data_IF_940881326712
#
_entry.id   IF_940881326712
#
_cell.length_a   1.000
_cell.length_b   1.000
_cell.length_c   1.000
_cell.angle_alpha   90.00
_cell.angle_beta   90.00
_cell.angle_gamma   90.00
#
_symmetry.space_group_name_H-M   'P 1'
#
loop_
_entity.id
_entity.type
_entity.pdbx_description
1 polymer ?
#
# COMPACT_ATOMS: atom_id res chain seq x y z
N UNK A 1 -20.20 13.12 22.63
CA UNK A 1 -20.81 12.24 21.45
C UNK A 1 -18.99 11.48 20.55
N UNK A 2 -18.83 10.83 21.24
CA UNK A 2 -17.33 10.69 21.18
C UNK A 2 -17.41 9.93 19.61
N UNK A 3 -16.57 9.82 18.58
CA UNK A 3 -17.18 9.82 17.21
C UNK A 3 -16.34 8.05 17.64
N UNK A 4 -17.16 7.22 17.38
CA UNK A 4 -16.10 5.96 17.36
C UNK A 4 -15.64 5.59 15.97
N UNK A 5 -15.67 6.36 14.95
CA UNK A 5 -14.50 6.25 13.25
C UNK A 5 -13.93 7.09 13.23
N UNK A 6 -12.85 6.72 12.63
CA UNK A 6 -11.74 7.41 11.97
C UNK A 6 -10.46 6.97 12.13
N UNK A 7 -9.47 7.56 12.26
CA UNK A 7 -8.27 7.16 11.84
C UNK A 7 -7.62 6.73 13.11
N UNK A 8 -7.16 5.70 13.08
CA UNK A 8 -6.88 5.22 14.94
C UNK A 8 -5.48 5.42 14.61
N UNK A 9 -4.18 5.19 13.77
CA UNK A 9 -3.07 5.36 13.65
C UNK A 9 -2.46 5.24 12.41
N UNK A 10 -1.47 5.75 12.77
CA UNK A 10 -0.46 6.11 11.08
C UNK A 10 1.04 5.96 10.97
N UNK A 11 2.08 5.20 10.10
CA UNK A 11 2.81 4.94 10.46
C UNK A 11 3.41 5.10 8.28
N UNK A 12 4.17 6.29 8.64
CA UNK A 12 4.88 6.42 7.13
C UNK A 12 5.83 6.88 7.08
N UNK A 13 6.50 6.95 5.56
CA UNK A 13 7.96 7.29 5.92
C UNK A 13 8.24 7.48 3.97
N UNK A 14 9.67 7.78 4.35
CA UNK A 14 10.40 7.67 2.79
C UNK A 14 11.95 7.08 2.94
N UNK A 15 12.78 6.68 1.78
CA UNK A 15 14.38 6.46 1.73
C UNK A 15 14.44 6.76 0.43
N UNK A 16 15.40 7.61 0.59
CA UNK A 16 15.51 8.45 -1.08
C UNK A 16 16.65 7.33 -1.64
N UNK A 17 17.42 7.18 -0.80
CA UNK A 17 18.49 6.04 -1.45
C UNK A 17 17.55 4.84 -2.96
N UNK A 18 16.66 4.25 -2.52
CA UNK A 18 15.85 3.73 -3.36
C UNK A 18 15.36 4.14 -4.53
N UNK A 19 15.16 5.52 -4.46
CA UNK A 19 14.48 6.44 -5.63
C UNK A 19 14.84 5.91 -6.75
N UNK A 20 16.22 5.26 -7.11
CA UNK A 20 17.02 5.07 -8.42
C UNK A 20 15.85 3.70 -9.17
N UNK A 21 15.37 2.97 -7.93
CA UNK A 21 14.96 1.77 -8.57
C UNK A 21 13.35 1.98 -9.03
N UNK A 22 12.66 3.04 -8.77
CA UNK A 22 10.88 3.29 -9.06
C UNK A 22 11.28 4.89 -9.34
N UNK A 23 11.48 5.02 -10.68
CA UNK A 23 11.29 6.29 -11.59
C UNK A 23 10.71 6.55 -12.60
N UNK A 24 10.71 8.34 -12.80
CA UNK A 24 10.55 8.50 -14.34
C UNK A 24 11.45 9.24 -14.45
N UNK A 25 12.36 9.08 -15.58
CA UNK A 25 13.84 9.61 -15.26
C UNK A 25 13.63 11.17 -16.01
N UNK A 26 12.52 11.29 -16.82
CA UNK A 26 12.60 12.67 -17.70
C UNK A 26 11.00 13.28 -17.24
N UNK A 27 10.90 14.74 -17.41
CA UNK A 27 9.46 15.76 -17.80
C UNK A 27 9.28 15.99 -16.50
N UNK A 28 10.31 16.16 -15.34
CA UNK A 28 10.35 17.14 -14.29
C UNK A 28 10.91 17.68 -14.82
N UNK A 29 11.29 18.83 -13.38
CA UNK A 29 12.04 20.19 -13.16
C UNK A 29 13.70 19.75 -13.23
N UNK A 30 13.97 18.50 -12.41
CA UNK A 30 15.33 18.36 -12.70
C UNK A 30 16.08 17.32 -14.10
N UNK A 31 15.00 17.08 -14.68
CA UNK A 31 15.21 16.62 -16.13
C UNK A 31 14.38 16.87 -17.00
N UNK A 32 14.06 18.01 -17.94
CA UNK A 32 13.25 18.05 -18.68
C UNK A 32 12.73 17.53 -19.48
N UNK A 33 11.80 17.44 -20.18
CA UNK A 33 11.53 17.63 -21.73
C UNK A 33 12.09 18.02 -22.71
N UNK A 34 13.14 16.75 -23.41
CA UNK A 34 13.56 17.13 -24.27
C UNK A 34 13.15 15.87 -25.99
N UNK A 35 14.14 16.09 -27.29
CA UNK A 35 13.82 14.94 -27.85
C UNK A 35 14.43 13.67 -27.75
N UNK A 36 15.88 13.75 -27.05
CA UNK A 36 16.73 13.37 -26.63
C UNK A 36 15.89 12.11 -25.85
N UNK A 37 14.99 13.08 -24.66
CA UNK A 37 14.92 12.32 -23.44
C UNK A 37 13.42 11.01 -24.13
N UNK A 38 12.64 12.03 -25.01
CA UNK A 38 11.51 11.34 -25.93
C UNK A 38 11.96 10.04 -26.42
N UNK A 39 12.99 10.35 -27.07
CA UNK A 39 14.29 8.95 -28.10
C UNK A 39 14.09 8.02 -27.22
N UNK A 40 14.94 8.43 -26.06
CA UNK A 40 15.26 7.60 -24.46
C UNK A 40 13.94 6.98 -24.01
N UNK A 41 12.55 7.05 -24.29
CA UNK A 41 11.50 6.71 -23.63
C UNK A 41 12.04 7.01 -22.50
N UNK A 42 12.98 7.60 -21.77
CA UNK A 42 12.92 8.26 -20.35
C UNK A 42 11.89 8.91 -19.56
N UNK A 43 10.37 9.20 -20.16
CA UNK A 43 8.62 9.54 -19.90
C UNK A 43 8.13 8.35 -19.44
N UNK A 44 8.61 7.04 -19.07
CA UNK A 44 8.23 6.16 -18.58
C UNK A 44 8.47 5.53 -17.26
N UNK A 45 7.77 5.17 -16.49
CA UNK A 45 8.13 4.41 -15.53
C UNK A 45 9.34 3.49 -16.00
N UNK A 46 10.15 3.10 -15.42
CA UNK A 46 11.55 2.53 -15.11
C UNK A 46 11.65 2.00 -13.73
N UNK A 47 11.38 0.64 -13.46
CA UNK A 47 11.55 0.11 -12.78
C UNK A 47 12.68 -1.06 -12.60
N UNK A 48 13.53 -1.44 -11.18
CA UNK A 48 14.34 -2.41 -10.57
C UNK A 48 13.30 -2.93 -10.15
N UNK A 49 12.61 -4.54 -11.02
CA UNK A 49 11.92 -5.24 -9.99
C UNK A 49 12.04 -5.72 -9.02
N UNK A 50 13.52 -6.21 -8.89
CA UNK A 50 13.67 -7.09 -7.84
C UNK A 50 14.10 -6.44 -6.68
N UNK A 51 14.44 -5.33 -6.91
CA UNK A 51 15.33 -4.16 -5.43
C UNK A 51 13.61 -3.72 -5.02
N UNK A 52 12.55 -3.42 -5.83
CA UNK A 52 11.80 -3.19 -5.37
C UNK A 52 10.51 -3.84 -4.56
N UNK A 53 11.02 -5.43 -5.55
CA UNK A 53 10.35 -6.11 -4.35
C UNK A 53 10.99 -6.88 -3.17
N UNK A 54 12.24 -6.55 -2.83
CA UNK A 54 12.87 -6.53 -1.28
C UNK A 54 12.68 -5.71 -0.60
N UNK A 55 12.03 -4.20 -0.91
CA UNK A 55 11.82 -3.40 -0.59
C UNK A 55 10.06 -3.30 0.17
N UNK A 56 9.29 -4.12 -0.50
CA UNK A 56 8.00 -4.02 -0.63
C UNK A 56 7.53 -5.43 0.80
N UNK A 57 8.58 -6.30 0.56
CA UNK A 57 8.48 -7.63 1.30
C UNK A 57 8.74 -7.10 2.65
N UNK A 58 10.08 -6.11 2.70
CA UNK A 58 10.58 -6.06 3.88
C UNK A 58 9.57 -4.72 4.51
N UNK A 59 9.07 -3.62 4.24
CA UNK A 59 8.39 -2.32 4.64
C UNK A 59 7.11 -2.62 5.00
N UNK A 60 6.24 -3.28 4.05
CA UNK A 60 4.63 -3.53 4.37
C UNK A 60 4.22 -3.94 5.55
N UNK A 61 4.67 -5.27 5.94
CA UNK A 61 4.40 -5.72 7.02
C UNK A 61 5.32 -4.76 8.31
N UNK A 62 6.05 -4.83 8.43
CA UNK A 62 6.81 -3.53 9.32
C UNK A 62 6.18 -2.16 9.34
N UNK A 63 5.81 -1.47 8.61
CA UNK A 63 4.77 -0.52 8.41
C UNK A 63 3.39 -0.76 8.93
N UNK A 64 2.55 -1.88 8.71
CA UNK A 64 1.61 -2.60 9.66
C UNK A 64 1.55 -2.09 10.89
N UNK A 65 2.69 -3.05 11.24
CA UNK A 65 2.90 -2.62 13.07
C UNK A 65 2.54 -1.60 13.62
N UNK A 66 3.61 -0.94 13.29
CA UNK A 66 4.47 0.39 13.89
C UNK A 66 2.74 1.02 13.46
N UNK A 67 1.99 0.85 12.37
CA UNK A 67 0.51 1.98 12.59
C UNK A 67 -0.44 1.58 13.73
N UNK A 68 -0.35 -0.21 13.73
CA UNK A 68 -0.85 -0.88 15.04
C UNK A 68 -0.42 -0.51 16.60
N UNK A 69 0.69 -0.17 16.47
CA UNK A 69 1.44 -0.11 17.58
C UNK A 69 0.69 1.69 18.48
N UNK A 70 1.21 2.71 17.42
CA UNK A 70 0.10 4.21 17.20
C UNK A 70 -1.17 3.94 17.72
N UNK A 71 -1.88 3.03 17.10
CA UNK A 71 -3.34 2.63 17.32
C UNK A 71 -3.58 2.00 18.42
N UNK A 72 -2.74 1.91 19.27
CA UNK A 72 -2.50 1.09 20.58
C UNK A 72 -3.27 -0.32 20.53
N UNK A 73 -3.10 -0.86 19.03
CA UNK A 73 -4.02 -2.08 18.72
C UNK A 73 -2.89 -3.48 18.38
N UNK A 74 -3.39 -4.43 18.99
CA UNK A 74 -3.20 -5.77 18.09
C UNK A 74 -3.40 -6.26 17.25
N UNK A 75 -2.68 -6.82 16.00
CA UNK A 75 -2.60 -7.65 15.02
C UNK A 75 -4.09 -8.47 14.96
N UNK A 76 -3.93 -9.45 16.03
CA UNK A 76 -5.68 -9.76 16.31
C UNK A 76 -7.08 -9.21 16.25
N UNK A 77 -6.72 -8.05 16.50
CA UNK A 77 -8.07 -7.29 16.82
C UNK A 77 -8.58 -6.22 15.20
N UNK A 78 -7.72 -6.54 14.43
CA UNK A 78 -7.69 -5.81 12.86
C UNK A 78 -9.42 -7.15 12.44
N UNK A 79 -9.66 -6.30 11.91
CA UNK A 79 -11.09 -7.29 10.90
C UNK A 79 -10.53 -7.96 9.27
N UNK A 80 -9.86 -6.72 8.67
CA UNK A 80 -9.63 -6.59 7.43
C UNK A 80 -8.33 -5.67 7.27
N UNK A 81 -7.56 -6.48 6.35
CA UNK A 81 -5.97 -5.67 5.77
C UNK A 81 -6.41 -5.28 3.93
N UNK A 82 -6.65 -4.52 3.78
CA UNK A 82 -6.28 -3.58 2.31
C UNK A 82 -5.04 -3.54 1.98
N UNK A 83 -3.87 -4.16 1.60
CA UNK A 83 -2.79 -4.34 0.56
C UNK A 83 -2.97 -3.04 -0.74
N UNK A 84 -2.07 -2.72 -0.87
CA UNK A 84 -1.52 -2.16 -2.34
C UNK A 84 -2.00 -3.55 -3.31
N UNK A 85 -2.62 -3.67 -4.02
CA UNK A 85 -2.49 -4.77 -5.40
C UNK A 85 -1.33 -4.60 -6.15
N UNK A 86 0.14 -4.39 -5.72
CA UNK A 86 1.08 -4.82 -6.52
C UNK A 86 1.38 -5.81 -7.02
N UNK A 87 1.36 -7.30 -6.26
CA UNK A 87 2.29 -8.52 -6.33
C UNK A 87 1.15 -9.33 -5.54
N UNK A 88 0.70 -10.41 -5.70
CA UNK A 88 0.01 -11.56 -4.93
C UNK A 88 1.10 -12.13 -3.41
N UNK A 89 2.44 -12.54 -4.17
CA UNK A 89 3.68 -13.01 -3.13
C UNK A 89 3.88 -11.62 -2.07
N UNK A 90 3.92 -10.32 -2.69
CA UNK A 90 3.83 -9.03 -1.82
C UNK A 90 2.89 -9.04 -0.47
N UNK A 91 1.62 -9.73 -1.10
CA UNK A 91 0.34 -9.77 -0.24
C UNK A 91 0.34 -10.25 0.50
N UNK A 92 0.77 -11.96 0.44
CA UNK A 92 1.02 -12.61 1.41
C UNK A 92 2.06 -12.79 2.58
N UNK A 93 3.20 -12.02 2.16
CA UNK A 93 4.25 -11.64 3.16
C UNK A 93 3.66 -10.68 3.96
N UNK A 94 3.31 -9.65 3.37
CA UNK A 94 2.72 -8.29 4.56
C UNK A 94 1.65 -9.59 5.77
N UNK A 95 0.65 -10.12 5.01
CA UNK A 95 -0.49 -11.12 6.24
C UNK A 95 0.20 -11.91 7.05
N UNK A 96 1.42 -12.55 6.22
CA UNK A 96 2.35 -13.57 7.44
C UNK A 96 3.05 -12.46 8.34
N UNK A 97 3.45 -11.56 8.00
CA UNK A 97 4.26 -10.68 8.81
C UNK A 97 3.25 -10.34 10.16
N UNK A 98 2.05 -10.14 9.83
CA UNK A 98 0.99 -9.66 10.86
C UNK A 98 0.07 -10.84 11.75
N UNK A 99 0.85 -12.30 10.75
CA UNK A 99 0.26 -13.21 11.61
C UNK A 99 -1.40 -13.64 11.16
N UNK A 100 -1.71 -12.54 10.03
CA UNK A 100 -3.50 -12.06 9.77
C UNK A 100 -3.34 -13.28 8.86
N UNK A 101 -4.92 -14.60 8.98
CA UNK A 101 -5.19 -15.10 7.81
C UNK A 101 -5.54 -14.69 6.54
N UNK A 102 -5.84 -15.28 5.39
CA UNK A 102 -5.73 -14.73 4.17
C UNK A 102 -7.36 -14.79 3.68
N UNK A 103 -8.66 -14.86 4.53
CA UNK A 103 -9.30 -14.57 4.75
C UNK A 103 -10.31 -13.49 5.30
N UNK A 104 -9.32 -12.93 5.75
CA UNK A 104 -9.25 -11.29 6.15
C UNK A 104 -8.12 -10.39 5.12
N UNK A 105 -7.62 -10.67 4.16
CA UNK A 105 -7.02 -10.09 3.70
C UNK A 105 -7.57 -9.81 2.18
N UNK A 106 -8.47 -8.50 2.03
CA UNK A 106 -9.04 -8.56 0.50
C UNK A 106 -7.91 -8.66 -0.71
N UNK A 107 -8.07 -9.37 -1.50
CA UNK A 107 -6.71 -9.52 -2.77
C UNK A 107 -8.21 -9.30 -3.97
N UNK A 108 -7.75 -8.87 -4.92
CA UNK A 108 -8.24 -8.46 -6.13
C UNK A 108 -7.02 -8.07 -7.46
N UNK A 109 -6.11 -8.32 -7.08
CA UNK A 109 -4.95 -8.12 -8.02
C UNK A 109 -4.52 -9.40 -9.74
N UNK A 110 -5.51 -10.40 -8.95
CA UNK A 110 -5.57 -11.00 -10.06
C UNK A 110 -6.66 -10.54 -11.33
N UNK A 111 -7.63 -9.68 -10.89
CA UNK A 111 -9.09 -9.47 -12.12
C UNK A 111 -8.61 -7.69 -12.56
N UNK A 112 -7.80 -7.23 -11.41
CA UNK A 112 -7.42 -5.95 -11.58
C UNK A 112 -5.98 -5.17 -12.27
N UNK A 113 -5.47 -6.12 -11.46
CA UNK A 113 -3.77 -5.94 -11.59
C UNK A 113 -3.31 -5.23 -10.94
N UNK A 114 -2.30 -4.15 -10.69
CA UNK A 114 -1.80 -3.23 -10.52
C UNK A 114 -2.40 -1.79 -10.93
N UNK A 115 -3.14 -1.49 -9.79
CA UNK A 115 -3.55 0.04 -10.17
C UNK A 115 -3.15 1.27 -9.93
N UNK A 116 -1.81 0.99 -9.63
CA UNK A 116 -1.16 2.04 -8.31
C UNK A 116 -2.03 2.73 -7.44
N UNK A 117 -1.83 3.87 -7.39
CA UNK A 117 -2.66 4.27 -5.79
C UNK A 117 -3.91 4.33 -6.15
N UNK A 118 -4.70 3.61 -7.04
CA UNK A 118 -6.23 3.24 -7.25
C UNK A 118 -6.61 2.09 -6.82
N UNK A 119 -5.49 1.05 -6.52
CA UNK A 119 -5.61 -0.31 -5.82
C UNK A 119 -6.57 -0.27 -4.74
N UNK A 120 -6.09 0.56 -3.80
CA UNK A 120 -6.36 0.57 -2.25
C UNK A 120 -7.78 1.24 -2.32
N UNK A 121 -8.00 1.94 -2.74
CA UNK A 121 -9.27 2.60 -2.85
C UNK A 121 -10.56 1.44 -4.07
N UNK A 122 -10.15 0.68 -4.79
CA UNK A 122 -10.99 -0.16 -5.79
C UNK A 122 -10.93 -1.64 -4.49
N UNK A 123 -10.28 -2.27 -4.37
CA UNK A 123 -10.39 -2.96 -2.84
C UNK A 123 -11.63 -2.74 -1.69
N UNK A 124 -11.25 -1.38 -1.70
CA UNK A 124 -12.47 -0.88 -0.78
C UNK A 124 -13.73 -0.80 -1.04
N UNK A 125 -13.93 -0.14 -2.25
CA UNK A 125 -15.26 -0.19 -2.63
C UNK A 125 -15.76 -1.59 -3.25
N UNK A 126 -14.56 -2.66 -3.67
CA UNK A 126 -15.48 -4.25 -4.34
C UNK A 126 -16.04 -5.22 -2.79
N UNK A 127 -15.26 -4.57 -1.28
CA UNK A 127 -15.17 -5.10 -0.09
C UNK A 127 -16.41 -4.77 0.40
N UNK A 128 -16.89 -3.30 0.29
CA UNK A 128 -18.09 -2.49 0.91
C UNK A 128 -19.32 -2.80 -0.43
N UNK A 129 -19.23 -3.22 -1.26
CA UNK A 129 -20.05 -3.81 -2.30
C UNK A 129 -20.64 -5.41 -2.30
N UNK A 130 -19.56 -5.92 -1.71
CA UNK A 130 -19.39 -7.22 -1.46
C UNK A 130 -19.92 -7.55 -0.06
N UNK A 131 -20.58 -6.47 0.65
CA UNK A 131 -21.05 -6.54 2.38
C UNK A 131 -20.17 -7.06 3.19
N UNK A 132 -18.53 -7.70 2.89
CA UNK A 132 -17.35 -7.68 3.43
C UNK A 132 -17.07 -6.32 4.81
N UNK A 133 -17.21 -5.72 4.29
CA UNK A 133 -16.99 -4.45 5.17
C UNK A 133 -18.15 -4.17 6.05
N UNK A 134 -17.68 -4.12 7.69
CA UNK A 134 -19.23 -3.76 8.14
C UNK A 134 -18.89 -2.80 9.18
N UNK A 135 -20.14 -2.02 9.66
CA UNK A 135 -19.74 -0.39 10.63
C UNK A 135 -19.24 -0.85 12.19
N UNK A 136 -18.03 -0.54 12.11
CA UNK A 136 -17.24 -0.47 13.45
C UNK A 136 -15.84 -1.83 13.38
N UNK A 137 -15.75 -2.39 11.55
CA UNK A 137 -14.50 -2.82 11.93
C UNK A 137 -13.48 -1.84 11.62
N UNK A 138 -12.28 -2.64 12.20
CA UNK A 138 -10.80 -2.29 11.97
C UNK A 138 -9.90 -2.61 11.10
N UNK A 139 -9.88 -1.66 10.30
CA UNK A 139 -9.19 -2.20 9.10
C UNK A 139 -7.99 -1.41 9.16
N UNK A 140 -6.66 -2.03 8.04
CA UNK A 140 -5.53 -1.58 8.21
C UNK A 140 -5.11 -0.96 6.27
N UNK A 141 -5.18 -0.01 6.06
CA UNK A 141 -4.07 0.14 4.55
C UNK A 141 -3.13 0.18 4.90
N UNK A 142 -2.23 -0.59 3.71
CA UNK A 142 -0.81 -0.78 3.94
C UNK A 142 -0.01 -0.86 2.48
N UNK A 143 0.63 0.19 2.05
CA UNK A 143 1.02 0.70 0.59
C UNK A 143 2.39 0.81 0.53
N UNK A 144 2.91 1.26 -0.64
CA UNK A 144 4.21 1.29 -0.61
C UNK A 144 4.23 2.13 -1.99
N UNK A 145 5.39 2.88 -2.59
CA UNK A 145 5.42 3.63 -3.70
C UNK A 145 7.28 3.76 -4.44
N UNK A 146 7.18 4.54 -4.97
CA UNK A 146 8.28 5.37 -5.74
C UNK A 146 8.27 6.57 -4.54
N UNK A 147 10.09 6.41 -4.93
CA UNK A 147 10.65 7.45 -3.39
C UNK A 147 11.85 6.85 -2.69
N UNK A 148 12.12 5.54 -2.70
CA UNK A 148 11.03 5.03 -2.06
C UNK A 148 9.74 5.59 -0.94
N UNK A 149 8.73 5.27 -0.97
CA UNK A 149 7.68 5.47 0.10
C UNK A 149 6.73 4.23 0.70
N UNK A 150 6.31 5.00 1.69
CA UNK A 150 4.99 3.85 2.26
C UNK A 150 4.16 4.42 4.08
N UNK A 151 3.61 4.02 3.90
CA UNK A 151 2.63 3.95 4.45
C UNK A 151 1.30 3.05 4.73
N UNK A 152 0.89 3.01 6.21
CA UNK A 152 0.26 2.05 6.65
C UNK A 152 -0.85 2.84 7.60
N UNK A 153 -2.11 2.93 7.31
CA UNK A 153 -3.04 4.07 8.38
C UNK A 153 -4.16 2.45 8.76
N UNK A 154 -4.53 2.80 10.39
CA UNK A 154 -5.30 1.62 11.24
C UNK A 154 -6.41 2.83 11.15
N UNK A 155 -7.83 2.12 10.27
CA UNK A 155 -8.94 3.01 10.79
C UNK A 155 -9.98 2.06 11.52
N UNK A 156 -10.96 2.94 11.50
CA UNK A 156 -12.32 2.66 12.05
C UNK A 156 -13.03 2.49 10.97
N UNK A 157 -13.98 1.45 10.50
CA UNK A 157 -15.26 1.48 9.53
C UNK A 157 -16.56 2.43 10.03
N UNK A 158 -16.99 3.40 9.01
CA UNK A 158 -18.28 4.32 9.86
C UNK A 158 -19.01 3.44 8.99
N UNK A 159 -19.14 3.12 7.56
CA UNK A 159 -20.19 3.05 6.74
C UNK A 159 -20.91 0.93 6.98
#
# INVERSE_FOLDING_TARGET
MLFRSGVLGIDMGADGNGGKFLLQPAGGSRNPASEETVAAKDHTIHMNGQEVFKFAIQIMGKTAKRALAKANMKPEELDMLFPHQANYRIITSAAKRLKMPMDKVWVNVDKYANTSAASIPIALCEAQKAGALKKGDNIILDGFGAGLTWAAIVLKWSK
#
